data_IF_126507061546
#
_entry.id   IF_126507061546
#
_cell.length_a   1.000
_cell.length_b   1.000
_cell.length_c   1.000
_cell.angle_alpha   90.00
_cell.angle_beta   90.00
_cell.angle_gamma   90.00
#
_symmetry.space_group_name_H-M   'P 1'
#
loop_
_entity.id
_entity.type
_entity.pdbx_description
1 polymer ?
#
# COMPACT_ATOMS: atom_id res chain seq x y z
N UNK A 1 10.43 4.02 25.17
CA UNK A 1 10.60 3.11 24.52
C UNK A 1 9.61 2.54 23.29
N UNK A 2 10.49 3.20 22.26
CA UNK A 2 9.74 3.26 21.03
C UNK A 2 10.60 1.99 20.14
N UNK A 3 9.75 0.89 20.11
CA UNK A 3 9.94 0.21 19.07
C UNK A 3 10.20 0.58 17.77
N UNK A 4 10.55 1.01 17.11
CA UNK A 4 11.06 1.39 15.48
C UNK A 4 10.95 -0.30 14.84
N UNK A 5 10.01 -0.33 14.63
CA UNK A 5 10.06 -1.60 13.47
C UNK A 5 10.47 -1.25 12.23
N UNK A 6 11.67 -2.04 12.09
CA UNK A 6 12.38 -2.20 10.86
C UNK A 6 11.57 -2.71 9.87
N UNK A 7 10.88 -1.47 8.67
CA UNK A 7 9.77 -2.21 7.78
C UNK A 7 10.39 -2.53 6.80
N UNK A 8 11.57 -4.08 6.78
CA UNK A 8 11.65 -4.47 5.86
C UNK A 8 10.32 -4.98 5.00
N UNK A 9 10.43 -4.86 3.48
CA UNK A 9 9.69 -5.16 2.70
C UNK A 9 9.13 -6.83 2.01
N UNK A 10 8.30 -7.22 2.35
CA UNK A 10 7.47 -8.05 2.08
C UNK A 10 7.19 -8.66 0.69
N UNK A 11 7.97 -9.38 0.09
CA UNK A 11 8.12 -9.76 -1.20
C UNK A 11 7.16 -11.04 -1.76
N UNK A 12 5.76 -11.13 -2.61
CA UNK A 12 5.53 -12.51 -2.71
C UNK A 12 6.06 -13.18 -3.35
N UNK A 13 6.25 -15.07 -3.20
CA UNK A 13 7.02 -15.85 -3.43
C UNK A 13 6.85 -16.24 -5.09
N UNK A 14 7.31 -16.42 -6.10
CA UNK A 14 6.95 -17.18 -7.55
C UNK A 14 6.09 -17.57 -7.28
N UNK A 15 5.81 -18.81 -6.16
CA UNK A 15 4.48 -19.76 -6.14
C UNK A 15 2.76 -19.09 -5.74
N UNK A 16 2.61 -17.90 -5.09
CA UNK A 16 2.29 -17.23 -4.85
C UNK A 16 1.47 -16.41 -6.46
N UNK A 17 2.61 -15.58 -7.23
CA UNK A 17 2.48 -15.21 -8.19
C UNK A 17 1.77 -15.96 -9.28
N UNK A 18 2.29 -17.27 -9.31
CA UNK A 18 1.62 -18.40 -10.29
C UNK A 18 0.48 -19.16 -9.53
N UNK A 19 -0.20 -18.69 -8.41
CA UNK A 19 -1.46 -19.44 -7.67
C UNK A 19 -2.28 -18.00 -8.11
N UNK A 20 -1.92 -16.52 -7.79
CA UNK A 20 -2.81 -15.38 -8.73
C UNK A 20 -3.76 -15.73 -9.74
N UNK A 21 -2.85 -16.59 -10.98
CA UNK A 21 -3.29 -16.76 -12.32
C UNK A 21 -3.99 -17.95 -12.19
N UNK A 22 -4.88 -18.20 -11.31
CA UNK A 22 -5.87 -19.05 -11.30
C UNK A 22 -7.44 -18.89 -10.77
N UNK A 23 -8.14 -19.49 -11.34
CA UNK A 23 -9.34 -18.56 -11.01
C UNK A 23 -9.94 -18.78 -9.12
N UNK A 24 -10.38 -18.10 -8.72
CA UNK A 24 -10.78 -17.97 -7.47
C UNK A 24 -10.17 -17.85 -6.53
N UNK A 25 -8.74 -17.33 -6.98
CA UNK A 25 -7.78 -17.16 -5.52
C UNK A 25 -8.13 -15.36 -5.64
N UNK A 26 -7.68 -14.97 -4.58
CA UNK A 26 -7.73 -13.84 -3.88
C UNK A 26 -6.35 -13.22 -3.63
N UNK A 27 -5.69 -12.12 -3.68
CA UNK A 27 -4.53 -11.27 -3.21
C UNK A 27 -5.68 -10.58 -1.91
N UNK A 28 -4.61 -10.04 -1.15
CA UNK A 28 -4.60 -9.22 -0.30
C UNK A 28 -3.45 -8.25 -0.25
N UNK A 29 -3.40 -6.70 -0.65
CA UNK A 29 -1.94 -6.26 -0.50
C UNK A 29 -2.36 -4.90 0.90
N UNK A 30 -1.13 -4.38 1.01
CA UNK A 30 -1.45 -3.15 2.12
C UNK A 30 -0.75 -2.17 0.90
N UNK A 31 -1.88 -0.91 0.92
CA UNK A 31 -1.43 -0.05 0.50
C UNK A 31 0.16 0.23 0.21
N UNK A 32 0.78 1.03 -0.48
CA UNK A 32 2.50 1.31 -1.03
C UNK A 32 2.18 2.91 0.73
N UNK A 33 3.50 3.28 0.78
CA UNK A 33 3.82 4.51 1.73
C UNK A 33 2.85 5.65 1.31
N UNK A 34 1.78 5.38 2.59
CA UNK A 34 1.23 6.82 2.40
C UNK A 34 1.52 7.69 4.29
N UNK A 35 1.70 8.40 3.95
CA UNK A 35 2.38 9.37 5.47
C UNK A 35 1.08 9.65 6.39
N UNK A 36 1.50 9.67 7.18
CA UNK A 36 0.11 10.15 8.68
C UNK A 36 -0.82 9.19 9.15
N UNK A 37 -1.82 9.53 9.58
CA UNK A 37 -3.16 8.89 9.68
C UNK A 37 -4.44 9.50 9.60
N UNK A 38 -5.22 8.72 9.16
CA UNK A 38 -6.80 9.65 8.54
C UNK A 38 -6.95 10.33 7.39
N UNK A 39 -7.92 10.86 6.66
CA UNK A 39 -7.61 11.80 5.68
C UNK A 39 -7.66 12.72 6.44
N UNK A 40 -7.26 14.18 5.82
CA UNK A 40 -7.19 15.54 6.00
C UNK A 40 -8.29 16.49 6.61
N UNK A 41 -8.29 17.03 7.21
CA UNK A 41 -9.72 17.44 7.99
C UNK A 41 -10.40 18.24 6.91
N UNK A 42 -10.03 18.68 5.85
CA UNK A 42 -10.46 19.34 4.35
C UNK A 42 -10.64 18.25 3.52
N UNK A 43 -11.16 16.94 3.80
CA UNK A 43 -11.53 15.97 3.22
C UNK A 43 -12.73 15.80 2.49
N UNK A 44 -12.78 15.82 1.10
CA UNK A 44 -14.21 16.42 0.68
C UNK A 44 -14.24 14.72 -0.11
N UNK A 45 -15.44 13.87 0.33
CA UNK A 45 -16.34 12.93 -0.64
C UNK A 45 -16.40 13.24 -2.42
N UNK A 46 -15.57 12.31 -2.88
CA UNK A 46 -15.34 12.47 -4.47
C UNK A 46 -14.20 13.38 -4.83
N UNK A 47 -13.45 13.72 -4.13
CA UNK A 47 -12.13 14.78 -4.22
C UNK A 47 -10.96 13.77 -4.26
N UNK A 48 -10.72 13.12 -4.45
CA UNK A 48 -9.38 11.96 -4.26
C UNK A 48 -8.00 12.80 -4.09
N UNK A 49 -7.90 13.90 -4.71
CA UNK A 49 -6.81 14.98 -4.60
C UNK A 49 -6.87 15.50 -2.95
N UNK A 50 -7.82 14.95 -2.00
CA UNK A 50 -8.13 15.87 -0.74
C UNK A 50 -7.70 14.81 0.41
N UNK A 51 -7.40 13.36 -0.23
CA UNK A 51 -7.26 12.17 0.94
C UNK A 51 -5.80 11.97 1.02
N UNK A 52 -6.19 11.25 2.04
CA UNK A 52 -4.38 11.03 2.29
C UNK A 52 -3.46 10.10 1.33
N UNK A 53 -3.17 10.24 0.53
CA UNK A 53 -2.25 9.86 -0.57
C UNK A 53 -1.14 9.15 -0.84
N UNK A 54 -0.37 8.53 -1.22
CA UNK A 54 0.77 8.00 -2.01
C UNK A 54 2.02 9.44 -1.94
N UNK A 55 2.99 9.32 -1.23
CA UNK A 55 3.93 10.09 -0.94
C UNK A 55 5.04 9.81 -2.56
N UNK A 56 5.74 10.62 -2.88
CA UNK A 56 6.47 10.26 -4.10
C UNK A 56 7.60 8.64 -3.76
N UNK A 57 7.57 8.56 -2.53
CA UNK A 57 8.32 7.58 -2.30
C UNK A 57 7.18 6.02 -2.02
N UNK A 58 6.58 6.54 -1.68
CA UNK A 58 4.87 5.37 -2.38
C UNK A 58 4.66 4.89 -3.14
N UNK A 59 4.82 6.28 -4.43
CA UNK A 59 4.38 5.94 -5.53
C UNK A 59 5.73 4.84 -6.31
N UNK A 60 6.99 5.22 -5.92
CA UNK A 60 7.84 4.39 -6.03
C UNK A 60 7.89 3.14 -5.42
N UNK A 61 7.34 2.70 -4.31
CA UNK A 61 6.89 1.81 -4.33
C UNK A 61 6.15 0.58 -4.65
N UNK A 62 4.88 1.46 -5.07
CA UNK A 62 3.57 0.89 -5.96
C UNK A 62 4.05 0.52 -7.38
N UNK A 63 4.76 1.21 -8.12
CA UNK A 63 5.63 0.33 -9.17
C UNK A 63 6.25 -0.35 -9.34
N UNK A 64 7.09 -1.02 -7.82
CA UNK A 64 7.67 -1.93 -8.18
C UNK A 64 6.51 -2.93 -7.12
N UNK A 65 5.70 -3.37 -6.82
CA UNK A 65 5.15 -4.52 -6.54
C UNK A 65 4.45 -5.60 -7.26
#
# INVERSE_FOLDING_TARGET
MALAGSGERATASEAAWTALARPGIIAVMRHALAPGTGDPAEFTLGDCSTQRNLDARGRAQAETI
#
